data_IF_008257203391
#
_entry.id   IF_008257203391
#
_cell.length_a   1.000
_cell.length_b   1.000
_cell.length_c   1.000
_cell.angle_alpha   90.00
_cell.angle_beta   90.00
_cell.angle_gamma   90.00
#
_symmetry.space_group_name_H-M   'P 1'
#
loop_
_entity.id
_entity.type
_entity.pdbx_description
1 polymer ?
#
# COMPACT_ATOMS: atom_id res chain seq x y z
N UNK A 1 0.61 10.88 -9.53
CA UNK A 1 -0.41 11.41 -10.24
C UNK A 1 -1.26 10.06 -10.47
N UNK A 2 -0.99 9.34 -10.68
CA UNK A 2 -2.17 8.10 -10.87
C UNK A 2 -2.50 6.42 -10.19
N UNK A 3 -1.33 6.62 -9.54
CA UNK A 3 -1.71 5.76 -8.07
C UNK A 3 -2.30 6.60 -7.13
N UNK A 4 -2.37 7.88 -6.89
CA UNK A 4 -3.22 8.36 -5.85
C UNK A 4 -4.66 8.32 -6.36
N UNK A 5 -5.22 8.60 -7.66
CA UNK A 5 -6.29 9.39 -8.14
C UNK A 5 -7.02 7.20 -7.94
N UNK A 6 -6.37 6.20 -8.27
CA UNK A 6 -6.59 4.74 -8.37
C UNK A 6 -7.27 4.83 -6.82
N UNK A 7 -5.98 5.11 -5.68
CA UNK A 7 -5.98 4.71 -4.84
C UNK A 7 -7.30 5.42 -4.15
N UNK A 8 -7.81 7.04 -4.37
CA UNK A 8 -9.05 7.81 -4.56
C UNK A 8 -10.68 6.44 -4.95
N UNK A 9 -10.61 5.84 -6.20
CA UNK A 9 -11.60 5.36 -6.56
C UNK A 9 -11.65 4.25 -5.98
N UNK A 10 -10.64 3.44 -5.12
CA UNK A 10 -10.83 2.30 -4.76
C UNK A 10 -11.06 2.36 -2.99
N UNK A 11 -10.97 3.92 -2.64
CA UNK A 11 -11.43 4.01 -1.01
C UNK A 11 -12.90 4.33 -1.23
N UNK A 12 -13.09 5.39 -2.11
CA UNK A 12 -14.69 5.61 -2.53
C UNK A 12 -15.45 4.30 -2.81
N UNK A 13 -14.68 3.55 -4.06
CA UNK A 13 -15.64 2.27 -4.20
C UNK A 13 -16.05 1.49 -3.14
N UNK A 14 -14.65 1.60 -1.92
CA UNK A 14 -15.12 0.20 -0.69
C UNK A 14 -14.51 -0.73 -1.54
N UNK A 15 -13.18 -1.05 -3.04
CA UNK A 15 -12.75 -1.96 -2.86
C UNK A 15 -11.21 -2.05 -2.43
N UNK A 16 -11.59 -2.49 -1.31
CA UNK A 16 -10.04 -2.99 -0.44
C UNK A 16 -9.16 -3.67 -1.16
N UNK A 17 -9.45 -4.61 -1.91
CA UNK A 17 -8.29 -5.34 -2.49
C UNK A 17 -7.47 -4.27 -3.40
N UNK A 18 -8.10 -3.40 -3.89
CA UNK A 18 -7.48 -2.72 -4.77
C UNK A 18 -7.15 -1.25 -4.12
N UNK A 19 -7.50 -0.85 -3.01
CA UNK A 19 -6.85 -0.04 -2.00
C UNK A 19 -5.08 -1.04 -1.49
N UNK A 20 -5.49 -2.16 -0.68
CA UNK A 20 -4.30 -2.67 -0.47
C UNK A 20 -2.89 -2.36 -1.61
N UNK A 21 -2.96 -3.04 -3.14
CA UNK A 21 -2.34 -3.05 -4.01
C UNK A 21 -1.84 -1.94 -4.58
N UNK A 22 -2.95 -0.12 -4.25
CA UNK A 22 -2.77 1.04 -4.51
C UNK A 22 -1.41 1.35 -3.84
N UNK A 23 -1.96 0.68 -2.28
CA UNK A 23 -0.90 1.79 -1.13
C UNK A 23 0.56 0.81 -0.90
N UNK A 24 0.54 -0.48 -1.67
CA UNK A 24 1.94 -0.89 -1.44
C UNK A 24 2.31 -0.40 -2.94
N UNK A 25 1.69 0.03 -3.99
CA UNK A 25 2.21 0.71 -4.93
C UNK A 25 3.23 2.14 -4.54
N UNK A 26 2.11 2.83 -3.92
CA UNK A 26 2.98 4.17 -3.30
C UNK A 26 3.58 4.15 -2.75
N UNK A 27 3.91 2.62 -1.85
CA UNK A 27 4.53 3.05 -0.44
C UNK A 27 6.28 2.58 -1.23
N UNK A 28 6.35 1.71 -2.40
CA UNK A 28 7.70 1.54 -2.99
C UNK A 28 7.74 2.85 -3.92
N UNK A 29 6.80 3.65 -4.41
CA UNK A 29 6.71 4.77 -5.15
C UNK A 29 7.91 6.07 -4.08
N UNK A 30 7.29 5.63 -2.99
CA UNK A 30 7.83 7.14 -2.10
C UNK A 30 9.36 6.18 -1.64
N UNK A 31 9.15 4.87 -1.59
CA UNK A 31 10.94 4.71 -1.13
C UNK A 31 11.86 4.88 -2.00
N UNK A 32 11.74 4.20 -3.77
CA UNK A 32 12.72 5.05 -4.93
C UNK A 32 12.89 5.98 -4.77
N UNK A 33 11.60 7.31 -4.29
CA UNK A 33 11.70 8.49 -4.05
C UNK A 33 12.72 9.03 -3.22
N UNK A 34 13.29 8.41 -2.49
CA UNK A 34 14.06 8.38 -1.25
C UNK A 34 12.89 9.34 -0.12
N UNK A 35 11.62 8.93 -0.02
CA UNK A 35 11.02 9.26 1.08
C UNK A 35 10.32 8.13 2.18
N UNK A 36 11.21 7.47 3.19
CA UNK A 36 11.38 6.67 3.54
C UNK A 36 10.02 6.65 4.46
N UNK A 37 9.69 7.42 5.03
CA UNK A 37 8.57 7.96 5.62
C UNK A 37 7.04 7.83 5.05
N UNK A 38 7.05 8.20 3.75
CA UNK A 38 5.66 8.29 3.30
C UNK A 38 5.71 6.81 2.89
N UNK A 39 6.89 6.16 2.74
CA UNK A 39 6.84 4.67 2.24
C UNK A 39 6.25 3.56 3.08
N UNK A 40 6.78 4.12 4.49
CA UNK A 40 6.45 3.49 5.80
C UNK A 40 4.57 3.69 6.18
N UNK A 41 3.85 4.82 5.97
CA UNK A 41 3.07 4.96 6.18
C UNK A 41 2.33 4.18 5.08
N UNK A 42 2.47 4.47 4.06
CA UNK A 42 1.29 3.60 3.15
C UNK A 42 1.78 2.27 3.50
N UNK A 43 2.86 1.39 3.38
CA UNK A 43 2.97 0.09 3.84
C UNK A 43 2.46 -0.58 4.59
N UNK A 44 2.54 0.31 6.01
CA UNK A 44 1.57 0.07 7.32
C UNK A 44 0.20 -0.40 6.66
N UNK A 45 -0.41 0.70 6.45
CA UNK A 45 -2.22 0.52 6.15
C UNK A 45 -2.11 -0.66 5.26
N UNK A 46 -1.19 -0.60 4.02
CA UNK A 46 -1.31 -2.14 3.35
C UNK A 46 -1.55 -3.23 3.77
N UNK A 47 -0.30 -2.85 4.94
CA UNK A 47 -0.50 -4.40 5.92
C UNK A 47 -1.78 -4.25 6.89
N UNK A 48 -1.90 -4.02 7.47
CA UNK A 48 -3.26 -3.67 8.13
C UNK A 48 -4.49 -3.82 7.29
N UNK A 49 -4.97 -3.37 6.24
CA UNK A 49 -5.81 -3.88 5.33
C UNK A 49 -5.51 -4.89 4.78
N UNK A 50 -4.50 -5.81 4.60
CA UNK A 50 -4.67 -7.29 4.70
C UNK A 50 -4.66 -7.34 4.97
N UNK A 51 -4.00 -7.50 6.20
CA UNK A 51 -4.31 -8.80 7.81
C UNK A 51 -5.77 -8.49 7.86
N UNK A 52 -6.55 -7.84 7.85
CA UNK A 52 -7.90 -7.87 8.46
C UNK A 52 -9.03 -8.47 7.06
N UNK A 53 -8.37 -8.61 6.07
CA UNK A 53 -9.18 -9.18 4.73
C UNK A 53 -8.39 -10.41 4.79
N UNK A 54 -7.91 -10.94 5.56
CA UNK A 54 -6.83 -12.26 5.11
C UNK A 54 -6.33 -12.52 3.54
N UNK A 55 -5.69 -11.39 2.74
CA UNK A 55 -4.97 -11.03 1.30
C UNK A 55 -3.38 -11.35 1.76
N UNK A 56 -3.71 -12.66 1.60
CA UNK A 56 -2.18 -13.52 1.66
C UNK A 56 -1.08 -12.35 1.26
N UNK A 57 -1.11 -11.85 -0.57
CA UNK A 57 -0.23 -11.60 -1.21
C UNK A 57 0.13 -10.13 -0.39
N UNK A 58 -1.41 -9.17 -0.28
CA UNK A 58 -1.18 -7.85 0.12
C UNK A 58 -0.55 -7.86 1.34
N UNK A 59 -0.24 -9.11 2.72
CA UNK A 59 0.70 -9.00 4.04
C UNK A 59 1.79 -9.41 3.18
N UNK A 60 2.49 -9.95 2.13
CA UNK A 60 3.91 -10.59 1.52
C UNK A 60 4.30 -9.29 1.17
N UNK A 61 3.72 -8.58 0.17
CA UNK A 61 4.33 -7.02 -0.36
C UNK A 61 4.70 -6.71 0.25
N UNK A 62 3.63 -6.14 1.38
CA UNK A 62 3.53 -4.67 2.56
C UNK A 62 4.63 -4.81 3.30
N UNK A 63 5.06 -6.51 3.36
CA UNK A 63 6.02 -6.77 4.65
C UNK A 63 7.27 -6.72 3.43
N UNK A 64 7.24 -6.95 2.88
CA UNK A 64 8.66 -6.65 2.01
C UNK A 64 9.10 -5.22 1.84
N UNK A 65 7.81 -4.38 1.51
CA UNK A 65 8.70 -2.66 1.35
C UNK A 65 8.76 -2.51 2.75
N UNK A 66 8.04 -2.78 3.66
CA UNK A 66 8.83 -2.62 5.29
C UNK A 66 10.07 -3.49 5.81
N UNK A 67 10.95 -4.20 5.07
CA UNK A 67 11.86 -4.43 5.29
C UNK A 67 13.25 -3.75 4.50
N UNK A 68 12.66 -3.07 3.63
CA UNK A 68 13.42 -2.11 3.03
C UNK A 68 13.49 -1.10 3.53
N UNK A 69 13.04 -0.58 4.26
CA UNK A 69 13.42 0.57 5.20
C UNK A 69 14.17 0.70 6.09
#
# INVERSE_FOLDING_TARGET
>A
SDLHEALGYATDGGYRLYEADSRIALAWAHLASNNPTAARQEATRAQTLSLDMGYHWGQVDAAEVLAHL
#
